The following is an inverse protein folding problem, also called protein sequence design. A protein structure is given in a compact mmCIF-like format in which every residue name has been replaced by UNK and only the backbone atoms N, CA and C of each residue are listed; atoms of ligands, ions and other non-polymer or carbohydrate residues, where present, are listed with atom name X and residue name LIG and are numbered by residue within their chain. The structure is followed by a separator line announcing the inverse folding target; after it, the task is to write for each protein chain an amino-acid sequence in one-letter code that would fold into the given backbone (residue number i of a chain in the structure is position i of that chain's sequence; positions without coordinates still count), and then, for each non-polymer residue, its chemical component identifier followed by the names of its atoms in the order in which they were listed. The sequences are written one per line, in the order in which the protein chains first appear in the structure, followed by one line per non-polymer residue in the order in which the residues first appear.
data_IF_839713661503
#
_entry.id   IF_839713661503
#
_cell.length_a   1.000
_cell.length_b   1.000
_cell.length_c   1.000
_cell.angle_alpha   90.00
_cell.angle_beta   90.00
_cell.angle_gamma   90.00
#
_symmetry.space_group_name_H-M   'P 1'
#
loop_
_entity.id
_entity.type
_entity.pdbx_description
1 polymer ?
#
# COMPACT_ATOMS: atom_id res chain seq x y z
N UNK A 1 -7.83 7.86 -24.75
CA UNK A 1 -6.39 8.58 -23.22
C UNK A 1 -5.74 7.27 -22.37
N UNK A 2 -4.12 7.79 -22.67
CA UNK A 2 -3.30 6.95 -21.98
C UNK A 2 -3.47 7.28 -20.19
N UNK A 3 -4.14 5.77 -20.12
CA UNK A 3 -4.69 5.71 -18.58
C UNK A 3 -3.12 5.25 -17.75
N UNK A 4 -2.90 6.20 -17.20
CA UNK A 4 -1.37 5.75 -16.38
C UNK A 4 -1.49 4.48 -15.58
N UNK A 5 -0.77 3.41 -16.17
CA UNK A 5 -0.72 2.07 -15.45
C UNK A 5 -0.08 2.88 -14.08
N UNK A 6 -0.82 2.32 -12.63
CA UNK A 6 -0.25 3.09 -11.41
C UNK A 6 0.69 2.26 -11.40
N UNK A 7 2.21 2.84 -11.44
CA UNK A 7 3.54 2.45 -11.25
C UNK A 7 2.84 0.93 -10.06
N UNK A 8 2.96 -0.35 -10.35
CA UNK A 8 3.15 -1.61 -9.82
C UNK A 8 4.31 -1.49 -8.93
N UNK A 9 4.55 -0.74 -7.84
CA UNK A 9 5.07 -0.62 -6.90
C UNK A 9 4.16 -1.57 -6.32
N UNK A 10 4.58 -3.22 -6.07
CA UNK A 10 4.16 -3.77 -5.42
C UNK A 10 3.47 -3.20 -4.33
N UNK A 11 2.51 -3.39 -3.55
CA UNK A 11 1.31 -2.81 -2.48
C UNK A 11 1.91 -3.52 -1.56
N UNK A 12 2.69 -3.24 -0.82
CA UNK A 12 3.11 -4.30 0.63
C UNK A 12 2.75 -3.38 1.62
N UNK A 13 2.72 -3.97 2.37
CA UNK A 13 1.65 -4.09 3.82
C UNK A 13 3.33 -3.12 4.60
N UNK A 14 2.62 -1.56 5.18
CA UNK A 14 3.75 -0.51 5.85
C UNK A 14 3.08 -1.29 7.07
N UNK A 15 2.76 -2.23 7.54
CA UNK A 15 3.09 -3.19 9.10
C UNK A 15 4.37 -3.70 9.13
N UNK A 16 5.35 -3.78 9.72
CA UNK A 16 6.39 -4.34 10.22
C UNK A 16 6.27 -5.44 10.52
N UNK A 17 5.46 -5.85 10.93
CA UNK A 17 5.07 -7.34 11.34
C UNK A 17 4.60 -7.82 10.17
N UNK A 18 4.00 -7.53 9.24
CA UNK A 18 3.32 -8.27 7.50
C UNK A 18 4.12 -7.87 6.74
N UNK A 19 4.30 -9.60 6.32
CA UNK A 19 4.92 -9.87 5.17
C UNK A 19 4.06 -9.83 3.95
N UNK A 20 2.87 -9.23 4.08
CA UNK A 20 1.84 -9.47 2.79
C UNK A 20 2.18 -8.71 1.74
N UNK A 21 2.65 -9.34 0.74
CA UNK A 21 2.75 -8.50 -0.45
C UNK A 21 1.82 -8.55 -1.34
N UNK A 22 0.54 -9.23 -0.91
CA UNK A 22 -0.86 -9.59 -1.56
C UNK A 22 -1.82 -9.61 -0.94
N UNK A 23 -2.76 -8.58 -1.21
CA UNK A 23 -4.32 -8.17 -0.78
C UNK A 23 -5.10 -7.81 -1.30
N UNK A 24 -6.43 -8.29 -1.40
CA UNK A 24 -7.69 -8.25 -1.88
C UNK A 24 -7.86 -6.80 -1.74
N UNK A 25 -8.13 -5.99 -0.89
CA UNK A 25 -8.05 -4.58 -0.62
C UNK A 25 -7.14 -3.79 0.49
N UNK A 26 -6.57 -3.20 -0.33
CA UNK A 26 -5.80 -1.85 0.53
C UNK A 26 -5.98 -0.53 1.26
N UNK A 27 -6.40 -0.76 2.53
CA UNK A 27 -6.77 0.48 3.30
C UNK A 27 -5.46 1.23 3.23
N UNK A 28 -5.77 2.71 3.56
CA UNK A 28 -5.05 3.46 4.15
C UNK A 28 -4.90 4.40 5.39
N UNK A 29 -3.42 3.76 5.40
CA UNK A 29 -2.88 3.94 6.88
C UNK A 29 -2.37 5.26 7.24
N UNK A 30 -1.60 5.60 8.65
CA UNK A 30 -0.69 6.88 8.91
C UNK A 30 -0.13 7.36 7.38
N UNK A 31 0.40 8.56 8.29
CA UNK A 31 1.08 9.19 7.20
C UNK A 31 2.70 9.44 7.50
N UNK A 32 3.33 8.78 6.25
CA UNK A 32 4.56 8.34 6.15
C UNK A 32 5.43 9.88 6.44
N UNK A 33 6.59 9.53 6.85
CA UNK A 33 7.36 11.14 6.91
C UNK A 33 8.23 11.87 5.55
N UNK A 34 7.79 11.22 4.71
CA UNK A 34 7.82 11.52 3.20
C UNK A 34 6.50 12.35 2.63
N UNK A 35 5.37 12.15 3.99
CA UNK A 35 4.22 12.88 3.42
C UNK A 35 3.28 11.94 2.83
N UNK A 36 3.49 10.85 2.19
CA UNK A 36 2.82 9.84 1.63
C UNK A 36 1.92 9.08 2.76
N UNK A 37 0.70 8.48 2.43
CA UNK A 37 -0.10 7.64 3.00
C UNK A 37 0.09 5.91 2.96
N UNK A 38 0.79 5.27 3.89
CA UNK A 38 0.79 4.44 4.41
C UNK A 38 -0.15 3.39 3.72
N UNK A 39 -0.07 2.19 3.28
CA UNK A 39 -1.04 1.29 2.40
C UNK A 39 -0.96 -0.25 3.59
N UNK A 40 -1.90 -0.66 4.10
CA UNK A 40 -1.94 -1.34 4.71
C UNK A 40 -3.13 -2.57 4.07
N UNK A 41 -2.57 -3.98 4.21
CA UNK A 41 -3.66 -5.01 3.93
C UNK A 41 -5.29 -5.27 4.43
N UNK A 42 -5.88 -5.99 4.12
CA UNK A 42 -6.93 -5.88 4.64
C UNK A 42 -7.15 -6.86 6.11
N UNK A 43 -6.07 -7.12 6.79
CA UNK A 43 -6.08 -7.92 8.03
C UNK A 43 -4.98 -6.57 9.33
N UNK A 44 -4.69 -5.83 8.59
CA UNK A 44 -4.17 -4.73 9.31
C UNK A 44 -4.50 -3.39 9.35
#
# INVERSE_FOLDING_TARGET
EEMAAPSSLSKICFNPKCDTLSSERWWKGWILRSGDVAKLCDLC
#
